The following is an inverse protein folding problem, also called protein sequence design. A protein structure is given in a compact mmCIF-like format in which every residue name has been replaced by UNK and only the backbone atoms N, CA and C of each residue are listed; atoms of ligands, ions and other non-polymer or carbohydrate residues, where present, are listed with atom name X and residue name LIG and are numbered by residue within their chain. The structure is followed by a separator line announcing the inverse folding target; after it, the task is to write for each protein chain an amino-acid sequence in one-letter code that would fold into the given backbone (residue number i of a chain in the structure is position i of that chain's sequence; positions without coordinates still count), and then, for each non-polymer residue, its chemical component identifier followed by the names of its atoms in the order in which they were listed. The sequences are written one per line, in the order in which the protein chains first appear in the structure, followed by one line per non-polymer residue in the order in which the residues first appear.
data_IF_710127604809
#
_entry.id   IF_710127604809
#
_cell.length_a   1.000
_cell.length_b   1.000
_cell.length_c   1.000
_cell.angle_alpha   90.00
_cell.angle_beta   90.00
_cell.angle_gamma   90.00
#
_symmetry.space_group_name_H-M   'P 1'
#
loop_
_entity.id
_entity.type
_entity.pdbx_description
1 polymer ?
#
# COMPACT_ATOMS: atom_id res chain seq x y z
N UNK A 1 3.53 -3.43 15.61
CA UNK A 1 3.45 -4.83 15.41
C UNK A 1 2.11 -4.65 15.44
N UNK A 2 1.00 -6.06 14.89
CA UNK A 2 -0.48 -5.13 14.96
C UNK A 2 -0.94 -6.60 15.82
N UNK A 3 -1.80 -5.77 16.48
CA UNK A 3 -2.53 -6.57 17.44
C UNK A 3 -3.58 -7.79 16.84
N UNK A 4 -3.88 -8.85 17.53
CA UNK A 4 -4.98 -9.59 16.55
C UNK A 4 -6.22 -9.46 17.85
N UNK A 5 -7.16 -9.05 17.25
CA UNK A 5 -8.20 -9.55 17.98
C UNK A 5 -9.58 -10.23 17.35
N UNK A 6 -10.22 -10.77 17.81
CA UNK A 6 -11.63 -11.29 17.34
C UNK A 6 -12.75 -10.61 16.74
N UNK A 7 -13.48 -10.72 15.34
CA UNK A 7 -14.15 -10.03 14.96
C UNK A 7 -15.62 -9.63 16.06
N UNK A 8 -15.45 -10.11 16.98
CA UNK A 8 -16.30 -9.74 17.72
C UNK A 8 -15.67 -8.79 19.28
N UNK A 9 -14.85 -9.34 19.36
CA UNK A 9 -14.25 -8.02 20.60
C UNK A 9 -14.28 -6.67 19.45
N UNK A 10 -13.60 -6.75 17.74
CA UNK A 10 -13.57 -5.39 17.27
C UNK A 10 -14.99 -5.10 17.37
N UNK A 11 -16.15 -5.26 17.05
CA UNK A 11 -17.65 -5.10 17.20
C UNK A 11 -18.03 -4.79 18.44
N UNK A 12 -17.66 -4.58 19.24
CA UNK A 12 -17.87 -4.32 20.75
C UNK A 12 -17.17 -3.52 21.35
N UNK A 13 -15.65 -2.83 20.70
CA UNK A 13 -15.14 -2.11 21.11
C UNK A 13 -14.16 -1.05 19.86
N UNK A 14 -15.21 -0.89 18.97
CA UNK A 14 -15.13 -0.13 17.79
C UNK A 14 -14.80 0.99 18.19
N UNK A 15 -15.47 1.82 18.90
CA UNK A 15 -14.90 3.07 18.89
C UNK A 15 -13.39 3.67 19.79
N UNK A 16 -12.99 2.21 20.43
CA UNK A 16 -12.13 2.92 20.96
C UNK A 16 -10.93 2.31 20.02
N UNK A 17 -10.83 1.10 19.43
CA UNK A 17 -10.10 0.47 18.31
C UNK A 17 -9.46 1.90 17.34
N UNK A 18 -10.68 2.49 16.92
CA UNK A 18 -10.47 3.60 16.32
C UNK A 18 -9.87 4.75 16.83
N UNK A 19 -10.14 5.18 18.03
CA UNK A 19 -9.14 5.72 18.57
C UNK A 19 -7.52 5.52 18.86
N UNK A 20 -7.67 4.51 19.26
CA UNK A 20 -5.72 3.94 19.39
C UNK A 20 -5.21 3.49 17.62
N UNK A 21 -6.13 3.60 16.93
CA UNK A 21 -5.71 3.82 15.55
C UNK A 21 -5.50 4.80 15.02
N UNK A 22 -6.39 6.07 15.41
CA UNK A 22 -6.24 7.45 15.37
C UNK A 22 -4.96 7.60 16.06
N UNK A 23 -5.15 7.94 17.75
CA UNK A 23 -4.33 8.94 18.19
C UNK A 23 -2.50 8.18 18.70
N UNK A 24 -3.15 6.91 18.52
CA UNK A 24 -1.97 6.18 19.17
C UNK A 24 -0.95 5.60 18.30
N UNK A 25 -1.49 5.25 16.96
CA UNK A 25 -0.63 4.40 15.47
C UNK A 25 -0.73 2.75 15.87
N UNK A 26 -1.69 2.62 16.65
CA UNK A 26 -1.70 1.25 17.14
C UNK A 26 -2.52 0.27 15.16
N UNK A 27 -1.89 -0.75 14.89
CA UNK A 27 -2.19 -2.07 13.86
C UNK A 27 -3.45 -2.92 14.69
N UNK A 28 -4.42 -3.23 13.96
CA UNK A 28 -4.88 -4.56 14.58
C UNK A 28 -5.54 -5.75 13.11
N UNK A 29 -4.67 -7.11 13.80
CA UNK A 29 -5.53 -7.79 12.69
C UNK A 29 -6.95 -8.40 13.29
N UNK A 30 -7.91 -8.21 12.19
CA UNK A 30 -9.03 -8.67 12.96
C UNK A 30 -9.41 -10.47 12.25
N UNK A 31 -9.50 -11.51 13.27
CA UNK A 31 -9.88 -12.89 13.16
C UNK A 31 -11.01 -13.37 13.09
N UNK A 32 -11.74 -14.16 12.40
CA UNK A 32 -13.33 -14.97 12.42
C UNK A 32 -12.89 -16.11 12.58
N UNK A 33 -13.32 -17.07 13.54
CA UNK A 33 -13.38 -18.47 13.20
C UNK A 33 -11.80 -18.94 13.01
N UNK A 34 -10.74 -18.08 13.66
CA UNK A 34 -9.58 -18.84 13.51
C UNK A 34 -8.49 -18.12 11.99
N UNK A 35 -9.59 -17.41 10.84
CA UNK A 35 -9.18 -16.86 9.84
C UNK A 35 -8.84 -15.65 9.91
N UNK A 36 -8.13 -15.05 9.27
CA UNK A 36 -7.52 -13.36 9.31
C UNK A 36 -8.70 -12.84 7.99
N UNK A 37 -9.45 -11.78 8.28
CA UNK A 37 -10.78 -11.63 7.56
C UNK A 37 -10.85 -9.88 7.36
N UNK A 38 -9.81 -9.21 8.19
CA UNK A 38 -9.41 -7.66 8.07
C UNK A 38 -8.33 -7.44 8.61
N UNK A 39 -7.63 -6.35 8.25
CA UNK A 39 -6.59 -5.33 9.39
C UNK A 39 -7.07 -3.79 9.44
N UNK A 40 -7.02 -3.12 10.39
CA UNK A 40 -7.25 -1.73 10.53
C UNK A 40 -6.43 -1.35 10.76
N UNK A 41 -5.43 -0.27 10.55
CA UNK A 41 -4.11 0.43 10.29
C UNK A 41 -4.45 1.92 10.51
N UNK A 42 -3.39 2.61 11.24
CA UNK A 42 -3.39 3.94 10.89
C UNK A 42 -3.74 4.19 9.60
N UNK A 43 -4.14 5.68 8.95
CA UNK A 43 -4.15 6.09 7.79
C UNK A 43 -2.49 6.60 7.90
N UNK A 44 -1.64 5.74 6.87
CA UNK A 44 -0.53 6.55 6.84
C UNK A 44 -0.62 7.67 6.55
N UNK A 45 -0.12 8.48 7.41
CA UNK A 45 0.37 10.16 7.33
C UNK A 45 1.19 10.39 6.14
N UNK A 46 1.63 9.58 5.63
CA UNK A 46 2.44 9.92 4.04
C UNK A 46 1.06 9.90 2.93
N UNK A 47 0.45 9.68 3.26
CA UNK A 47 -0.64 9.80 2.31
C UNK A 47 -1.42 11.00 2.56
N UNK A 48 -1.08 11.74 3.60
CA UNK A 48 -1.47 12.83 4.06
C UNK A 48 -1.28 14.38 3.42
N UNK A 49 0.15 14.22 2.96
CA UNK A 49 0.84 15.30 1.99
C UNK A 49 0.65 14.45 0.93
N UNK A 50 0.61 15.07 0.10
CA UNK A 50 1.15 14.52 -1.46
C UNK A 50 2.50 14.30 -1.71
N UNK A 51 3.09 13.69 -2.07
CA UNK A 51 4.22 13.57 -2.82
C UNK A 51 4.21 14.60 -4.00
N UNK A 52 5.54 15.34 -3.98
CA UNK A 52 5.91 15.79 -4.94
C UNK A 52 6.76 15.35 -6.12
N UNK A 53 6.29 15.85 -7.10
CA UNK A 53 7.71 15.64 -8.28
C UNK A 53 9.13 15.54 -8.09
N UNK A 54 9.20 16.73 -7.33
CA UNK A 54 10.61 17.38 -6.33
C UNK A 54 10.98 15.65 -5.44
N UNK A 55 10.22 15.77 -4.68
CA UNK A 55 10.96 14.46 -3.92
C UNK A 55 10.57 13.40 -3.99
N UNK A 56 9.87 12.94 -5.50
CA UNK A 56 10.18 11.70 -6.04
C UNK A 56 11.38 11.77 -7.09
N UNK A 57 11.84 12.89 -7.59
CA UNK A 57 13.33 13.41 -7.88
C UNK A 57 14.30 13.01 -7.04
N UNK A 58 14.38 13.74 -5.71
CA UNK A 58 15.43 13.09 -4.62
C UNK A 58 15.17 11.59 -4.27
N UNK A 59 14.08 11.35 -4.27
CA UNK A 59 14.10 9.71 -4.08
C UNK A 59 15.04 9.03 -4.97
N UNK A 60 14.51 9.02 -6.14
CA UNK A 60 15.41 8.55 -7.56
C UNK A 60 17.21 9.08 -7.29
N UNK A 61 17.02 9.78 -6.83
CA UNK A 61 19.16 9.77 -6.40
C UNK A 61 19.56 9.11 -5.98
N UNK A 62 18.63 8.37 -4.20
CA UNK A 62 19.00 8.32 -3.47
C UNK A 62 19.07 6.50 -3.52
N UNK A 63 18.05 5.97 -4.61
CA UNK A 63 18.35 4.85 -4.64
C UNK A 63 19.63 3.86 -5.30
N UNK A 64 19.69 2.82 -4.63
CA UNK A 64 20.98 1.74 -5.54
C UNK A 64 20.46 1.95 -7.49
N UNK A 65 21.71 1.86 -7.90
CA UNK A 65 22.08 1.26 -9.07
C UNK A 65 21.33 -0.19 -9.80
N UNK A 66 20.29 0.22 -10.30
CA UNK A 66 19.08 -0.92 -10.86
C UNK A 66 20.38 -2.09 -11.67
N UNK A 67 19.83 -3.56 -11.24
CA UNK A 67 21.26 -4.17 -11.98
C UNK A 67 21.43 -4.10 -13.70
N UNK A 68 22.15 -4.23 -14.65
CA UNK A 68 22.78 -4.42 -15.46
C UNK A 68 21.52 -5.37 -16.15
N UNK A 69 20.62 -5.91 -16.04
CA UNK A 69 19.66 -6.97 -16.78
C UNK A 69 18.86 -6.55 -16.77
N UNK A 70 18.06 -5.03 -15.87
CA UNK A 70 16.58 -4.47 -15.22
C UNK A 70 16.42 -3.83 -16.93
N UNK A 71 16.93 -3.04 -17.54
CA UNK A 71 16.48 -2.18 -18.55
C UNK A 71 16.14 -3.50 -19.75
N UNK A 72 16.58 -4.52 -19.81
CA UNK A 72 16.10 -5.56 -20.95
C UNK A 72 14.74 -6.56 -20.19
N UNK A 73 14.63 -7.09 -19.09
CA UNK A 73 14.01 -7.35 -18.12
C UNK A 73 12.35 -6.44 -17.99
N UNK A 74 12.60 -5.01 -18.57
CA UNK A 74 11.33 -4.25 -18.50
C UNK A 74 10.77 -4.02 -20.09
N UNK A 75 12.04 -4.22 -20.67
CA UNK A 75 11.77 -4.41 -22.42
C UNK A 75 10.90 -5.79 -22.50
N UNK A 76 11.28 -6.71 -22.19
CA UNK A 76 10.57 -8.42 -21.81
C UNK A 76 9.57 -8.58 -21.43
N UNK A 77 8.94 -7.50 -20.23
CA UNK A 77 8.08 -7.69 -19.32
C UNK A 77 6.86 -6.91 -20.83
N UNK A 78 7.68 -5.31 -21.09
CA UNK A 78 6.24 -4.78 -21.96
C UNK A 78 6.01 -6.16 -23.10
N UNK A 79 6.99 -6.17 -23.72
CA UNK A 79 6.96 -7.12 -25.30
C UNK A 79 5.58 -8.57 -24.54
N UNK A 80 5.84 -9.19 -23.79
CA UNK A 80 4.99 -10.48 -22.98
C UNK A 80 3.64 -9.82 -22.60
N UNK A 81 3.40 -8.64 -22.84
CA UNK A 81 1.99 -7.79 -21.95
C UNK A 81 0.90 -8.30 -23.15
N UNK A 82 -0.22 -9.47 -22.81
CA UNK A 82 -0.95 -9.98 -23.49
C UNK A 82 -2.27 -8.98 -23.67
N UNK A 83 -2.40 -7.72 -22.74
CA UNK A 83 -3.20 -7.31 -22.60
C UNK A 83 -2.99 -5.55 -23.85
N UNK A 84 -4.19 -6.14 -24.31
CA UNK A 84 -4.86 -5.38 -25.05
C UNK A 84 -5.02 -3.68 -24.81
N UNK A 85 -3.59 -3.48 -25.04
CA UNK A 85 -3.23 -1.40 -24.50
C UNK A 85 -4.78 -1.19 -25.28
N UNK A 86 -5.82 -0.67 -24.60
CA UNK A 86 -6.57 0.44 -24.64
C UNK A 86 -6.19 1.71 -25.52
N UNK A 87 -6.93 2.18 -26.49
CA UNK A 87 -6.38 3.26 -27.17
C UNK A 87 -6.27 4.29 -26.58
N UNK A 88 -4.77 4.96 -26.37
CA UNK A 88 -4.49 6.05 -25.73
C UNK A 88 -5.66 7.10 -26.23
N UNK A 89 -6.15 7.23 -24.94
CA UNK A 89 -7.25 8.78 -24.75
C UNK A 89 -6.73 9.92 -25.06
N UNK A 90 -4.89 10.17 -25.47
CA UNK A 90 -4.77 11.22 -25.65
C UNK A 90 -4.16 11.39 -27.42
N UNK A 91 -4.29 10.54 -27.56
CA UNK A 91 -4.16 10.46 -29.12
C UNK A 91 -5.04 10.92 -30.12
N UNK A 92 -5.17 12.35 -30.26
CA UNK A 92 -6.66 12.84 -30.97
C UNK A 92 -5.38 14.16 -31.85
#
# INVERSE_FOLDING_TARGET
MATRITATEAARNFSDILNRVRYRGESFIIERSGDIVAELSPRSTAATRPHTGAELIELLKDLPEVDPGFAEDVREAIRSQEVAIPRDPWES
#
